data_IF_534451230008
#
_entry.id   IF_534451230008
#
_cell.length_a   1.000
_cell.length_b   1.000
_cell.length_c   1.000
_cell.angle_alpha   90.00
_cell.angle_beta   90.00
_cell.angle_gamma   90.00
#
_symmetry.space_group_name_H-M   'P 1'
#
loop_
_entity.id
_entity.type
_entity.pdbx_description
1 polymer ?
#
# COMPACT_ATOMS: atom_id res chain seq x y z
N UNK A 1 28.47 -4.25 -11.87
CA UNK A 1 27.30 -3.20 -12.59
C UNK A 1 27.41 -1.89 -12.36
N UNK A 2 27.87 -1.36 -13.61
CA UNK A 2 28.53 0.00 -14.17
C UNK A 2 26.96 1.06 -14.06
N UNK A 3 26.44 1.52 -13.32
CA UNK A 3 24.92 2.35 -13.44
C UNK A 3 25.38 3.17 -14.30
N UNK A 4 25.05 3.32 -15.41
CA UNK A 4 25.09 4.43 -16.56
C UNK A 4 24.50 5.75 -15.56
N UNK A 5 25.76 6.51 -15.19
CA UNK A 5 24.65 8.09 -14.57
C UNK A 5 23.91 8.31 -15.66
N UNK A 6 24.14 8.58 -16.77
CA UNK A 6 22.88 9.13 -18.33
C UNK A 6 21.77 8.48 -18.11
N UNK A 7 21.63 7.12 -18.10
CA UNK A 7 20.40 6.62 -17.92
C UNK A 7 19.55 6.41 -16.93
N UNK A 8 19.93 6.79 -15.14
CA UNK A 8 19.49 7.34 -14.11
C UNK A 8 19.20 8.63 -14.24
N UNK A 9 19.91 9.95 -14.89
CA UNK A 9 19.70 10.68 -14.73
C UNK A 9 18.44 11.16 -16.00
N UNK A 10 18.39 10.39 -16.88
CA UNK A 10 17.18 9.96 -18.07
C UNK A 10 16.13 9.62 -16.82
N UNK A 11 16.09 8.47 -16.42
CA UNK A 11 14.94 7.89 -15.84
C UNK A 11 14.17 9.22 -14.96
N UNK A 12 15.49 9.86 -14.03
CA UNK A 12 14.90 10.64 -13.50
C UNK A 12 14.28 11.79 -13.62
N UNK A 13 14.95 12.04 -14.90
CA UNK A 13 13.95 13.47 -16.15
C UNK A 13 12.78 12.83 -16.37
N UNK A 14 12.72 12.19 -16.92
CA UNK A 14 10.79 11.18 -17.05
C UNK A 14 10.31 11.06 -16.11
N UNK A 15 10.30 11.27 -14.76
CA UNK A 15 9.52 10.97 -13.85
C UNK A 15 9.04 12.48 -13.49
N UNK A 16 10.12 13.00 -13.35
CA UNK A 16 9.38 14.46 -12.74
C UNK A 16 9.48 15.32 -14.09
N UNK A 17 9.13 15.00 -15.45
CA UNK A 17 8.58 15.72 -16.22
C UNK A 17 7.03 14.90 -16.03
N UNK A 18 7.11 13.49 -16.21
CA UNK A 18 5.28 13.13 -15.94
C UNK A 18 5.18 13.66 -14.56
N UNK A 19 5.35 13.61 -13.41
CA UNK A 19 5.04 14.24 -12.68
C UNK A 19 4.53 15.77 -13.07
N UNK A 20 5.40 16.71 -13.44
CA UNK A 20 5.03 17.94 -14.02
C UNK A 20 3.53 18.44 -15.03
N UNK A 21 3.87 16.89 -15.91
CA UNK A 21 2.93 17.36 -16.66
C UNK A 21 1.06 16.96 -16.09
N UNK A 22 1.17 15.73 -15.31
CA UNK A 22 0.21 15.59 -14.67
C UNK A 22 -0.09 16.74 -13.70
N UNK A 23 0.61 17.40 -12.99
CA UNK A 23 0.35 18.67 -12.01
C UNK A 23 -0.28 19.90 -12.82
N UNK A 24 0.20 19.74 -13.46
CA UNK A 24 -0.15 20.83 -14.79
C UNK A 24 -1.99 20.69 -15.62
N UNK A 25 -2.10 19.39 -15.77
CA UNK A 25 -3.19 19.13 -16.19
C UNK A 25 -4.38 19.15 -14.88
N UNK A 26 -3.95 18.62 -13.51
CA UNK A 26 -4.87 18.65 -12.33
C UNK A 26 -5.10 20.12 -12.39
N UNK A 27 -4.00 21.10 -12.22
CA UNK A 27 -4.32 22.55 -12.03
C UNK A 27 -5.38 23.12 -13.24
N UNK A 28 -4.68 22.97 -14.33
CA UNK A 28 -5.94 23.32 -15.57
C UNK A 28 -7.30 22.78 -15.17
N UNK A 29 -7.58 22.22 -14.50
CA UNK A 29 -8.93 21.38 -14.25
C UNK A 29 -9.35 20.56 -15.74
N UNK A 30 -8.58 20.27 -16.43
CA UNK A 30 -8.54 19.17 -17.58
C UNK A 30 -8.89 17.91 -16.93
N UNK A 31 -8.06 18.06 -15.33
CA UNK A 31 -8.41 16.10 -15.10
C UNK A 31 -9.59 16.64 -13.61
N UNK A 32 -10.60 15.65 -14.20
CA UNK A 32 -11.79 15.83 -12.71
C UNK A 32 -11.46 15.21 -11.86
N UNK A 33 -11.68 14.94 -10.58
CA UNK A 33 -11.87 14.54 -9.66
C UNK A 33 -11.80 12.67 -9.46
N UNK A 34 -12.26 12.31 -10.48
CA UNK A 34 -12.26 10.85 -10.93
C UNK A 34 -11.05 10.19 -11.03
N UNK A 35 -10.44 11.24 -12.22
CA UNK A 35 -8.94 10.63 -13.05
C UNK A 35 -7.62 10.45 -12.13
N UNK A 36 -7.91 11.75 -10.92
CA UNK A 36 -7.24 11.70 -9.74
C UNK A 36 -6.93 10.50 -8.86
N UNK A 37 -8.12 9.89 -8.46
CA UNK A 37 -8.18 9.05 -7.72
C UNK A 37 -8.17 7.74 -8.61
N UNK A 38 -8.24 8.27 -10.28
CA UNK A 38 -7.65 6.54 -10.75
C UNK A 38 -6.15 6.66 -10.85
N UNK A 39 -5.16 8.01 -10.68
CA UNK A 39 -3.93 7.75 -11.16
C UNK A 39 -3.26 7.37 -9.28
N UNK A 40 -4.40 7.90 -8.13
CA UNK A 40 -3.47 7.84 -6.85
C UNK A 40 -3.81 5.74 -6.78
N UNK A 41 -4.96 5.34 -7.58
CA UNK A 41 -4.95 3.85 -7.41
C UNK A 41 -4.00 3.12 -8.01
N UNK A 42 -3.79 3.85 -9.35
CA UNK A 42 -2.66 3.22 -10.08
C UNK A 42 -1.33 3.20 -8.86
N UNK A 43 -0.71 4.42 -8.59
CA UNK A 43 0.21 4.56 -7.57
C UNK A 43 0.07 3.23 -6.34
N UNK A 44 -0.50 3.14 -5.87
CA UNK A 44 -1.14 2.44 -4.89
C UNK A 44 -0.20 0.98 -5.31
N UNK A 45 -1.18 0.42 -6.77
CA UNK A 45 -0.90 -0.91 -7.07
C UNK A 45 0.76 -1.24 -8.12
N UNK A 46 0.98 0.09 -8.23
CA UNK A 46 2.88 0.41 -8.27
C UNK A 46 4.09 -0.14 -7.24
N UNK A 47 3.32 0.46 -6.32
CA UNK A 47 4.16 -0.02 -5.04
C UNK A 47 3.57 -1.45 -4.12
N UNK A 48 2.17 -1.71 -4.61
CA UNK A 48 2.23 -3.03 -4.16
C UNK A 48 3.05 -4.43 -5.34
N UNK A 49 3.00 -3.81 -6.46
CA UNK A 49 3.55 -4.67 -7.41
C UNK A 49 5.13 -4.49 -7.40
N UNK A 50 5.94 -3.70 -6.77
CA UNK A 50 7.26 -3.39 -6.17
C UNK A 50 7.35 -4.20 -5.26
N UNK A 51 6.93 -4.14 -3.89
CA UNK A 51 6.55 -5.15 -3.27
C UNK A 51 6.67 -6.29 -3.34
N UNK A 52 5.78 -6.80 -3.99
CA UNK A 52 5.36 -8.14 -4.41
C UNK A 52 7.13 -8.88 -5.39
N UNK A 53 7.44 -7.69 -6.44
CA UNK A 53 8.11 -8.34 -7.03
C UNK A 53 9.47 -8.52 -5.87
N UNK A 54 9.95 -7.76 -5.58
CA UNK A 54 10.66 -7.73 -3.99
C UNK A 54 10.95 -8.97 -3.52
N UNK A 55 9.51 -9.45 -3.29
CA UNK A 55 9.43 -11.03 -2.43
C UNK A 55 9.69 -12.18 -3.43
N UNK A 56 8.95 -11.99 -4.55
CA UNK A 56 9.23 -12.91 -5.97
C UNK A 56 10.84 -12.86 -6.18
N UNK A 57 10.96 -11.82 -6.42
CA UNK A 57 12.62 -11.64 -7.18
C UNK A 57 13.90 -12.13 -6.05
N UNK A 58 14.00 -12.03 -5.09
CA UNK A 58 15.04 -12.52 -3.84
C UNK A 58 14.68 -13.44 -3.74
N UNK A 59 13.21 -13.79 -3.05
CA UNK A 59 13.11 -15.01 -2.55
C UNK A 59 12.80 -16.53 -2.95
N UNK A 60 12.56 -15.98 -4.30
CA UNK A 60 11.59 -16.89 -5.35
C UNK A 60 10.44 -17.72 -4.92
N UNK A 61 9.98 -17.10 -3.92
CA UNK A 61 8.73 -17.74 -3.15
C UNK A 61 7.70 -16.93 -4.15
N UNK A 62 6.33 -17.52 -4.69
CA UNK A 62 5.22 -16.93 -4.84
C UNK A 62 4.44 -17.18 -3.89
N UNK A 63 3.77 -15.43 -3.60
CA UNK A 63 2.89 -14.86 -2.26
C UNK A 63 1.81 -14.34 -3.00
N UNK A 64 0.78 -14.56 -2.67
CA UNK A 64 -0.71 -14.41 -2.85
C UNK A 64 -1.70 -13.73 -1.86
N UNK A 65 -0.64 -13.73 -0.25
CA UNK A 65 -0.61 -12.75 0.79
C UNK A 65 -1.12 -11.15 1.03
N UNK A 66 0.05 -10.60 0.19
CA UNK A 66 0.29 -9.24 -0.07
C UNK A 66 -1.43 -8.60 0.07
N UNK A 67 -2.57 -8.73 -0.05
CA UNK A 67 -3.74 -7.74 -0.01
C UNK A 67 -3.65 -7.92 1.35
N UNK A 68 -3.98 -9.16 2.24
CA UNK A 68 -3.78 -8.81 3.57
C UNK A 68 -3.26 -8.05 4.51
N UNK A 69 -1.56 -7.82 4.35
CA UNK A 69 -0.95 -7.01 4.91
C UNK A 69 -1.12 -5.76 4.38
N UNK A 70 -1.82 -5.59 3.21
CA UNK A 70 -2.02 -4.20 2.60
C UNK A 70 -3.04 -3.74 3.67
N UNK A 71 -4.32 -4.24 3.47
CA UNK A 71 -5.31 -4.55 4.92
C UNK A 71 -4.96 -3.69 5.87
N UNK A 72 -4.28 -4.50 6.66
CA UNK A 72 -3.71 -3.92 8.22
C UNK A 72 -3.03 -2.73 8.12
N UNK A 73 -2.29 -2.56 7.14
CA UNK A 73 -2.35 -1.13 7.44
C UNK A 73 -2.73 0.09 6.64
N UNK A 74 -3.80 -0.33 6.07
CA UNK A 74 -4.60 0.89 5.60
C UNK A 74 -5.67 0.92 6.55
N UNK A 75 -6.11 -0.50 7.41
CA UNK A 75 -7.13 -0.08 8.75
C UNK A 75 -6.53 0.55 9.49
N UNK A 76 -5.44 0.07 10.15
CA UNK A 76 -4.67 1.47 10.94
C UNK A 76 -4.13 2.63 10.95
N UNK A 77 -4.24 3.23 9.70
CA UNK A 77 -4.41 4.65 8.76
C UNK A 77 -5.70 4.79 9.51
N UNK A 78 -6.51 4.24 9.07
CA UNK A 78 -8.40 4.48 9.24
C UNK A 78 -8.78 4.81 10.46
N UNK A 79 -8.28 4.15 11.14
CA UNK A 79 -8.75 4.07 12.51
C UNK A 79 -8.15 5.19 13.05
N UNK A 80 -6.94 5.30 13.18
CA UNK A 80 -6.06 6.66 13.86
C UNK A 80 -6.20 8.25 13.09
N UNK A 81 -6.64 7.84 11.77
CA UNK A 81 -6.80 8.88 11.08
C UNK A 81 -7.96 9.48 11.63
N UNK A 82 -9.06 8.77 11.60
CA UNK A 82 -10.76 9.39 11.81
C UNK A 82 -10.73 9.97 13.40
N UNK A 83 -9.47 9.35 14.06
CA UNK A 83 -10.22 9.72 15.48
C UNK A 83 -8.64 11.41 15.92
N UNK A 84 -7.62 11.08 15.20
CA UNK A 84 -6.53 12.60 15.17
C UNK A 84 -6.52 13.28 13.60
N UNK A 85 -7.20 13.92 13.04
CA UNK A 85 -6.75 14.58 12.33
C UNK A 85 -5.15 15.37 11.57
N UNK A 86 -4.67 15.04 12.20
CA UNK A 86 -3.02 15.16 12.23
C UNK A 86 -2.72 14.58 11.74
N UNK A 87 -1.03 15.22 10.78
CA UNK A 87 -0.43 15.02 9.95
C UNK A 87 0.85 13.96 10.83
N UNK A 88 1.10 14.34 12.21
CA UNK A 88 1.97 13.41 12.82
C UNK A 88 0.80 12.30 13.34
N UNK A 89 0.38 11.97 13.43
CA UNK A 89 -1.46 10.99 13.70
C UNK A 89 -0.88 9.87 12.14
N UNK A 90 -1.27 10.58 11.29
CA UNK A 90 -1.37 9.54 10.13
C UNK A 90 0.49 9.13 10.18
N UNK A 91 1.48 9.54 9.86
CA UNK A 91 2.78 8.95 9.91
C UNK A 91 3.03 8.15 11.11
N UNK A 92 2.49 7.98 12.15
CA UNK A 92 2.71 7.61 13.60
C UNK A 92 1.65 6.16 13.40
N UNK A 93 0.02 6.64 12.57
CA UNK A 93 -0.45 5.46 11.97
C UNK A 93 0.11 3.97 10.93
N UNK A 94 0.99 4.91 10.33
CA UNK A 94 1.34 4.48 9.11
C UNK A 94 3.06 3.18 9.75
N UNK A 95 3.70 3.66 11.01
CA UNK A 95 4.11 2.83 11.92
C UNK A 95 3.68 2.28 12.52
N UNK A 96 2.82 2.27 13.10
CA UNK A 96 2.17 0.96 14.03
C UNK A 96 1.19 0.24 12.73
N UNK A 97 0.55 0.50 11.80
CA UNK A 97 0.48 -0.22 10.89
C UNK A 97 1.58 -1.24 10.39
N UNK A 98 2.66 -0.46 10.06
CA UNK A 98 3.84 -1.67 9.57
C UNK A 98 4.26 -2.78 10.88
N UNK A 99 4.26 -2.01 11.91
CA UNK A 99 4.78 -3.15 12.99
C UNK A 99 3.69 -4.25 13.02
N UNK A 100 2.54 -3.81 13.20
CA UNK A 100 1.48 -4.75 13.62
C UNK A 100 1.53 -5.72 11.74
N UNK A 101 1.34 -5.37 10.85
CA UNK A 101 1.40 -6.38 9.84
C UNK A 101 2.97 -7.05 10.08
N UNK A 102 4.24 -6.42 10.15
CA UNK A 102 5.06 -7.06 10.33
C UNK A 102 5.08 -8.18 11.71
N UNK A 103 4.39 -7.97 12.75
CA UNK A 103 4.40 -9.00 13.53
C UNK A 103 3.30 -10.07 13.08
N UNK A 104 2.36 -9.89 12.40
CA UNK A 104 1.65 -10.86 12.11
C UNK A 104 2.28 -11.66 10.93
N UNK A 105 3.44 -10.94 10.15
CA UNK A 105 3.86 -11.38 8.99
C UNK A 105 4.88 -12.68 9.48
N UNK A 106 5.22 -12.31 10.93
CA UNK A 106 6.31 -12.77 11.54
C UNK A 106 5.26 -14.50 12.11
N UNK A 107 4.48 -13.88 12.82
CA UNK A 107 3.90 -15.10 13.21
C UNK A 107 3.31 -16.01 12.05
N UNK A 108 2.08 -15.70 10.78
CA UNK A 108 2.17 -16.15 9.93
C UNK A 108 3.57 -16.76 9.20
N UNK A 109 4.45 -16.14 9.03
CA UNK A 109 5.58 -16.07 8.13
C UNK A 109 5.94 -17.56 8.92
N UNK A 110 6.45 -18.02 10.06
CA UNK A 110 7.25 -18.99 10.40
C UNK A 110 6.86 -20.50 9.50
N UNK A 111 5.55 -20.49 10.15
CA UNK A 111 4.85 -22.14 9.76
C UNK A 111 4.96 -22.03 8.36
N UNK A 112 4.81 -20.86 7.35
CA UNK A 112 4.63 -20.84 5.79
C UNK A 112 5.52 -21.08 5.34
N UNK A 113 6.50 -20.77 5.74
CA UNK A 113 7.78 -20.79 5.24
C UNK A 113 8.72 -22.25 4.82
N UNK A 114 7.84 -22.99 5.63
CA UNK A 114 7.94 -24.51 5.70
C UNK A 114 7.59 -25.62 4.78
N UNK A 115 6.76 -24.50 3.67
CA UNK A 115 5.62 -24.81 2.60
C UNK A 115 6.25 -24.07 1.36
N UNK A 116 6.36 -25.00 0.30
CA UNK A 116 7.05 -25.13 -0.70
C UNK A 116 6.15 -24.80 -2.45
N UNK A 117 6.49 -23.79 -3.21
CA UNK A 117 5.63 -23.93 -4.66
C UNK A 117 4.58 -23.72 -3.97
N UNK A 118 3.48 -24.14 -5.11
CA UNK A 118 1.79 -24.27 -4.96
C UNK A 118 1.32 -23.72 -3.58
N UNK A 119 1.75 -24.89 -2.79
CA UNK A 119 1.12 -25.07 -0.96
C UNK A 119 1.63 -23.76 -0.56
N UNK A 120 2.86 -22.76 -0.90
CA UNK A 120 3.03 -21.88 -0.20
C UNK A 120 1.82 -20.21 -0.52
N UNK A 121 1.74 -20.67 -2.18
CA UNK A 121 1.08 -19.48 -2.10
C UNK A 121 -0.62 -19.92 -1.93
N UNK A 122 -0.99 -20.98 -2.18
CA UNK A 122 -2.55 -21.58 -1.39
C UNK A 122 -2.32 -20.89 0.03
N UNK A 123 -1.10 -21.15 0.63
CA UNK A 123 -1.20 -20.69 2.39
C UNK A 123 -1.61 -19.34 2.54
N UNK A 124 -0.45 -18.76 1.84
CA UNK A 124 -0.94 -17.31 1.92
C UNK A 124 -2.04 -16.82 1.57
N UNK A 125 -2.50 -17.06 0.50
CA UNK A 125 -4.01 -16.65 0.26
C UNK A 125 -4.88 -16.74 1.47
N UNK A 126 -4.80 -17.87 1.95
CA UNK A 126 -5.82 -18.59 3.08
C UNK A 126 -5.29 -17.12 4.34
N UNK A 127 -4.39 -16.77 4.85
CA UNK A 127 -4.03 -16.23 5.55
C UNK A 127 -4.32 -14.63 5.28
N UNK A 128 -4.65 -14.01 4.30
CA UNK A 128 -5.23 -12.84 3.19
C UNK A 128 -6.41 -13.04 3.88
N UNK A 129 -7.24 -14.06 3.31
CA UNK A 129 -8.54 -14.20 3.23
C UNK A 129 -9.27 -14.29 5.05
N UNK A 130 -8.49 -14.66 5.99
CA UNK A 130 -8.12 -14.66 7.37
C UNK A 130 -8.26 -13.51 8.41
N UNK A 131 -7.37 -12.64 7.08
CA UNK A 131 -7.52 -11.07 7.93
C UNK A 131 -8.42 -10.26 7.31
N UNK A 132 -8.70 -10.91 6.06
CA UNK A 132 -10.59 -10.05 5.71
C UNK A 132 -11.00 -10.36 6.15
N UNK A 133 -11.63 -11.72 7.15
CA UNK A 133 -12.51 -11.96 7.89
C UNK A 133 -12.60 -11.46 9.02
N UNK A 134 -11.49 -11.38 9.75
CA UNK A 134 -11.23 -10.51 10.98
C UNK A 134 -11.39 -8.91 11.21
N UNK A 135 -10.94 -8.36 10.12
CA UNK A 135 -11.40 -6.95 9.59
C UNK A 135 -12.81 -6.89 9.35
N UNK A 136 -13.48 -7.58 8.55
CA UNK A 136 -14.73 -7.21 8.73
C UNK A 136 -16.09 -7.99 9.64
N UNK A 137 -15.31 -8.79 10.47
CA UNK A 137 -15.84 -9.48 11.88
C UNK A 137 -15.58 -8.08 12.80
N UNK A 138 -14.94 -7.18 12.64
CA UNK A 138 -14.18 -6.51 13.93
C UNK A 138 -15.07 -5.31 14.54
N UNK A 139 -16.62 -5.44 14.20
CA UNK A 139 -17.81 -4.70 14.88
C UNK A 139 -17.13 -3.40 14.72
N UNK A 140 -17.25 -2.73 15.75
CA UNK A 140 -17.33 -1.00 15.86
C UNK A 140 -16.09 -0.46 15.68
N UNK A 141 -14.96 -1.31 15.55
CA UNK A 141 -13.40 -0.62 15.15
C UNK A 141 -13.29 -0.87 13.90
N UNK A 142 -14.10 -1.32 12.86
CA UNK A 142 -13.72 -1.50 11.24
C UNK A 142 -14.94 -1.14 10.88
N UNK A 143 -16.13 -1.41 11.56
CA UNK A 143 -17.56 -0.58 10.94
C UNK A 143 -17.56 -2.14 10.15
N UNK A 144 -17.24 -2.95 10.37
CA UNK A 144 -17.53 -4.44 9.53
C UNK A 144 -17.23 -4.37 8.02
N UNK A 145 -18.34 -4.80 7.44
CA UNK A 145 -18.18 -4.83 5.70
C UNK A 145 -18.38 -3.43 5.15
N UNK A 146 -18.69 -2.11 5.85
CA UNK A 146 -19.36 -1.44 5.67
C UNK A 146 -18.26 -0.03 5.43
N UNK A 147 -17.33 -0.62 6.15
CA UNK A 147 -15.44 -0.19 6.39
C UNK A 147 -15.85 1.32 7.08
N UNK A 148 -14.34 2.20 7.18
CA UNK A 148 -14.66 3.22 8.24
C UNK A 148 -14.76 4.41 6.76
N UNK A 149 -15.60 5.39 7.14
CA UNK A 149 -16.39 6.25 6.92
C UNK A 149 -15.38 7.53 7.25
N UNK A 150 -15.65 8.73 6.07
CA UNK A 150 -15.48 10.13 7.20
C UNK A 150 -13.67 10.74 7.69
N UNK A 151 -12.57 9.37 6.81
CA UNK A 151 -11.57 9.43 6.94
C UNK A 151 -10.75 11.02 6.13
N UNK A 152 -10.17 11.79 7.16
CA UNK A 152 -9.79 13.26 6.35
C UNK A 152 -8.90 12.69 5.21
N UNK A 153 -8.74 13.45 4.24
CA UNK A 153 -8.50 13.16 2.93
C UNK A 153 -6.59 14.29 3.40
N UNK A 154 -5.74 13.66 4.06
CA UNK A 154 -4.25 14.23 4.31
C UNK A 154 -3.55 13.61 2.74
N UNK A 155 -4.65 13.46 1.94
CA UNK A 155 -3.71 13.07 0.75
C UNK A 155 -3.69 14.39 -0.36
N UNK A 156 -3.38 15.02 -0.58
CA UNK A 156 -3.46 15.85 -1.76
C UNK A 156 -2.31 15.59 -2.94
N UNK A 157 -2.72 15.34 -4.33
CA UNK A 157 -1.98 14.96 -5.32
C UNK A 157 -0.48 15.81 -4.89
N UNK A 158 -0.36 16.66 -4.47
CA UNK A 158 1.79 16.82 -3.59
C UNK A 158 1.78 16.38 -2.96
N UNK A 159 1.05 15.31 -2.34
CA UNK A 159 1.59 14.13 -1.48
C UNK A 159 1.66 12.78 -1.40
N UNK A 160 1.01 12.72 -2.80
CA UNK A 160 1.56 11.25 -3.50
C UNK A 160 2.79 11.16 -3.35
N UNK A 161 3.42 12.08 -3.92
CA UNK A 161 4.77 12.02 -4.64
C UNK A 161 5.83 11.76 -3.32
N UNK A 162 5.46 12.28 -2.32
CA UNK A 162 6.38 12.20 -1.46
C UNK A 162 5.95 10.82 -0.64
N UNK A 163 5.71 10.03 -1.11
CA UNK A 163 5.37 8.72 -0.62
C UNK A 163 5.65 7.45 -1.87
N UNK A 164 6.09 8.31 -2.79
CA UNK A 164 6.69 7.30 -3.86
C UNK A 164 8.32 7.63 -3.74
#
# INVERSE_FOLDING_TARGET
MKTNLKVNILWLFLLLAGYGLISVLVSAGVLNLFHVQILEQIGINIILAVGLNLIVGFSGQFSLGHAGFMAIGAYAAAIIGSKSPTYGAFFGAMVLGALISGAVALFVGIPTLRLKGDYLAVATLGVSEIIRIFIINGGSLTNGAAGILGIPNFTNWQMVIYLW
#
